data_IF_500274113122
#
_entry.id   IF_500274113122
#
_cell.length_a   1.000
_cell.length_b   1.000
_cell.length_c   1.000
_cell.angle_alpha   90.00
_cell.angle_beta   90.00
_cell.angle_gamma   90.00
#
_symmetry.space_group_name_H-M   'P 1'
#
loop_
_entity.id
_entity.type
_entity.pdbx_description
1 polymer ?
#
# COMPACT_ATOMS: atom_id res chain seq x y z
N UNK A 1 9.18 -8.39 2.37
CA UNK A 1 8.17 -7.52 3.50
C UNK A 1 8.14 -5.54 3.16
N UNK A 2 9.05 -5.67 2.61
CA UNK A 2 9.77 -3.96 2.54
C UNK A 2 8.49 -3.69 1.61
N UNK A 3 8.13 -4.38 0.31
CA UNK A 3 7.46 -3.74 -1.16
C UNK A 3 5.60 -4.34 -0.26
N UNK A 4 5.47 -5.04 0.86
CA UNK A 4 4.26 -4.77 1.33
C UNK A 4 4.00 -3.48 2.43
N UNK A 5 5.11 -3.25 2.93
CA UNK A 5 5.09 -2.13 3.66
C UNK A 5 4.77 -0.89 2.84
N UNK A 6 5.66 -0.60 1.89
CA UNK A 6 5.49 0.39 0.75
C UNK A 6 4.07 0.47 0.29
N UNK A 7 3.19 -0.62 -0.10
CA UNK A 7 2.01 -0.43 -0.81
C UNK A 7 0.77 -0.59 0.20
N UNK A 8 0.91 -0.30 1.52
CA UNK A 8 0.10 -1.17 2.40
C UNK A 8 -0.09 0.27 3.59
N UNK A 9 1.04 0.11 4.40
CA UNK A 9 1.15 0.96 5.73
C UNK A 9 2.23 1.88 6.13
N UNK A 10 3.10 2.35 4.94
CA UNK A 10 3.99 3.05 5.00
C UNK A 10 3.82 4.09 4.67
N UNK A 11 3.44 5.06 5.22
CA UNK A 11 2.81 6.38 4.47
C UNK A 11 3.77 7.90 4.83
N UNK A 12 4.00 8.53 4.49
CA UNK A 12 4.76 10.05 4.56
C UNK A 12 4.06 11.32 4.86
N UNK A 13 3.60 11.75 6.12
CA UNK A 13 2.83 12.44 6.16
C UNK A 13 3.35 14.31 6.31
N UNK A 14 3.09 15.26 6.07
CA UNK A 14 3.95 16.44 5.72
C UNK A 14 2.75 17.40 5.89
N UNK A 15 3.08 18.60 7.32
CA UNK A 15 2.25 19.48 7.38
C UNK A 15 2.36 20.06 6.17
N UNK A 16 0.83 20.78 6.14
CA UNK A 16 1.02 21.88 4.69
C UNK A 16 0.06 23.13 5.58
N UNK A 17 -0.36 23.82 4.37
CA UNK A 17 -0.53 25.33 4.66
C UNK A 17 -2.23 25.15 4.76
N UNK A 18 -3.22 23.93 4.56
CA UNK A 18 -4.60 24.38 4.32
C UNK A 18 -4.93 23.32 6.16
N UNK A 19 -3.91 22.30 6.93
CA UNK A 19 -4.38 21.74 7.68
C UNK A 19 -3.21 21.70 8.93
N UNK A 20 -3.08 23.04 9.27
CA UNK A 20 -1.95 23.49 10.35
C UNK A 20 -1.88 22.86 11.45
N UNK A 21 -3.48 22.06 11.79
CA UNK A 21 -3.59 20.96 13.30
C UNK A 21 -2.31 19.75 13.17
N UNK A 22 -1.72 19.46 12.03
CA UNK A 22 -1.41 18.46 11.88
C UNK A 22 0.54 18.69 12.13
N UNK A 23 0.88 19.38 11.18
CA UNK A 23 2.35 20.18 12.00
C UNK A 23 2.35 21.64 10.93
N UNK A 24 3.32 22.40 11.38
CA UNK A 24 4.22 23.23 10.42
C UNK A 24 4.42 23.10 8.84
N UNK A 25 4.47 23.92 8.41
CA UNK A 25 4.27 23.84 6.80
C UNK A 25 5.55 23.49 6.29
N UNK A 26 5.73 22.58 5.65
CA UNK A 26 6.95 21.99 5.45
C UNK A 26 7.89 21.05 6.45
N UNK A 27 7.53 20.55 7.59
CA UNK A 27 7.56 19.69 8.07
C UNK A 27 7.10 18.24 8.09
N UNK A 28 7.96 17.01 8.63
CA UNK A 28 7.69 16.03 8.29
C UNK A 28 6.85 15.58 9.71
N UNK A 29 5.72 15.10 9.70
CA UNK A 29 4.85 14.93 11.12
C UNK A 29 4.78 13.68 11.73
N UNK A 30 5.60 12.94 11.27
CA UNK A 30 5.75 11.22 11.11
C UNK A 30 7.17 10.73 11.06
N UNK A 31 7.90 11.67 11.41
CA UNK A 31 9.09 11.23 11.61
C UNK A 31 9.94 10.61 12.96
N UNK A 32 8.60 10.33 13.52
CA UNK A 32 9.12 9.55 15.00
C UNK A 32 8.86 8.22 14.35
N UNK A 33 9.19 7.22 14.92
CA UNK A 33 9.31 5.68 14.87
C UNK A 33 7.67 5.35 15.39
N UNK A 34 7.60 5.66 16.24
CA UNK A 34 5.54 5.68 16.65
C UNK A 34 5.07 5.95 15.88
N UNK A 35 4.93 6.76 14.74
CA UNK A 35 4.17 7.52 13.64
C UNK A 35 4.40 7.12 12.73
N UNK A 36 5.95 6.80 12.10
CA UNK A 36 5.62 5.94 10.66
C UNK A 36 6.08 4.70 11.15
N UNK A 37 5.34 3.48 9.83
CA UNK A 37 4.36 2.49 10.73
C UNK A 37 5.18 0.99 9.48
N UNK A 38 6.40 0.31 9.91
CA UNK A 38 6.95 -0.21 9.20
C UNK A 38 6.22 -1.69 9.21
N UNK A 39 6.47 -2.55 8.76
CA UNK A 39 5.48 -4.02 8.79
C UNK A 39 6.42 -4.50 9.99
N UNK A 40 5.36 -5.21 10.64
CA UNK A 40 5.20 -5.84 11.93
C UNK A 40 5.46 -7.76 11.88
N UNK A 41 5.86 -8.12 12.75
CA UNK A 41 5.83 -9.94 12.73
C UNK A 41 4.34 -10.06 12.48
N UNK A 42 3.08 -9.37 12.91
CA UNK A 42 1.68 -9.54 12.58
C UNK A 42 1.07 -8.97 11.52
N UNK A 43 2.07 -8.48 10.41
CA UNK A 43 1.71 -8.14 9.16
C UNK A 43 2.39 -8.81 8.20
N UNK A 44 2.65 -10.15 8.49
CA UNK A 44 3.24 -11.40 7.78
C UNK A 44 1.89 -12.08 7.34
N UNK A 45 1.65 -12.65 6.09
CA UNK A 45 0.81 -13.72 5.81
C UNK A 45 1.00 -14.56 6.60
N UNK A 46 -0.38 -15.23 7.08
CA UNK A 46 -0.58 -16.13 7.70
C UNK A 46 -0.02 -17.84 7.17
N UNK A 47 -0.43 -17.98 5.76
CA UNK A 47 0.82 -18.66 5.02
C UNK A 47 1.33 -18.37 3.73
N UNK A 48 2.66 -18.34 4.19
CA UNK A 48 3.88 -17.77 3.62
C UNK A 48 5.20 -18.56 3.07
N UNK A 49 4.39 -19.01 1.62
CA UNK A 49 5.08 -19.70 1.00
C UNK A 49 6.05 -19.63 -0.65
N UNK A 50 7.45 -19.83 -0.27
CA UNK A 50 8.52 -19.81 -1.16
C UNK A 50 8.95 -20.91 -1.87
N UNK A 51 9.09 -21.06 -2.96
CA UNK A 51 9.80 -21.77 -4.03
C UNK A 51 10.46 -21.13 -4.74
N UNK A 52 11.81 -21.69 -4.89
CA UNK A 52 12.91 -21.49 -5.51
C UNK A 52 12.83 -22.50 -6.94
N UNK A 53 13.10 -22.05 -8.03
CA UNK A 53 12.96 -22.50 -9.63
C UNK A 53 14.25 -23.74 -9.29
N UNK A 54 13.86 -24.99 -9.76
CA UNK A 54 15.31 -25.77 -10.10
C UNK A 54 15.87 -25.15 -10.84
N UNK A 55 17.55 -25.53 -10.72
CA UNK A 55 18.51 -24.56 -11.82
C UNK A 55 18.59 -25.33 -13.07
N UNK A 56 17.90 -26.94 -13.31
CA UNK A 56 18.44 -27.44 -14.35
C UNK A 56 17.78 -27.52 -15.84
N UNK A 57 17.11 -25.95 -15.20
CA UNK A 57 16.17 -25.52 -16.80
C UNK A 57 16.90 -24.20 -17.34
N UNK A 58 17.71 -23.58 -16.63
CA UNK A 58 17.77 -22.19 -16.63
C UNK A 58 20.13 -22.35 -17.36
N UNK A 59 20.24 -22.98 -17.96
CA UNK A 59 21.80 -22.44 -18.50
C UNK A 59 22.36 -21.32 -18.62
N UNK A 60 22.05 -20.39 -17.92
CA UNK A 60 22.82 -19.29 -18.06
C UNK A 60 24.44 -19.23 -17.19
N UNK A 61 25.19 -19.49 -17.84
CA UNK A 61 26.89 -20.18 -17.76
C UNK A 61 27.10 -18.73 -17.62
N UNK A 62 26.86 -17.45 -17.76
CA UNK A 62 27.48 -16.23 -17.78
C UNK A 62 27.62 -15.43 -16.45
N UNK A 63 26.90 -16.19 -15.37
CA UNK A 63 27.56 -15.36 -14.06
C UNK A 63 27.92 -16.06 -13.32
N UNK A 64 28.51 -15.64 -12.35
CA UNK A 64 29.51 -16.56 -11.17
C UNK A 64 28.32 -17.47 -10.63
N UNK A 65 28.92 -19.25 -10.47
CA UNK A 65 28.53 -20.11 -10.01
C UNK A 65 26.86 -20.17 -10.79
N UNK A 66 26.31 -19.83 -11.60
CA UNK A 66 25.38 -19.55 -12.54
C UNK A 66 24.11 -18.96 -11.72
N UNK A 67 23.94 -18.10 -10.78
CA UNK A 67 23.93 -17.19 -9.76
C UNK A 67 22.47 -16.10 -10.62
N UNK A 68 21.71 -15.35 -9.49
CA UNK A 68 20.71 -14.64 -10.65
C UNK A 68 20.97 -13.43 -9.26
N UNK A 69 20.50 -12.69 -9.74
CA UNK A 69 20.51 -11.26 -8.41
C UNK A 69 18.92 -11.32 -8.11
N UNK A 70 18.87 -11.28 -6.85
CA UNK A 70 17.48 -11.47 -5.92
C UNK A 70 17.46 -10.71 -4.92
N UNK A 71 17.79 -9.26 -5.43
CA UNK A 71 17.50 -8.12 -3.92
C UNK A 71 16.86 -7.75 -4.15
N UNK A 72 16.43 -6.74 -5.31
CA UNK A 72 15.39 -5.86 -5.67
C UNK A 72 14.19 -6.44 -6.17
N UNK A 73 14.45 -7.46 -7.50
CA UNK A 73 13.18 -7.61 -7.73
C UNK A 73 12.36 -8.61 -7.12
N UNK A 74 11.89 -9.35 -5.88
CA UNK A 74 10.91 -9.99 -5.37
C UNK A 74 10.50 -8.75 -4.53
N UNK A 75 10.81 -7.38 -4.43
CA UNK A 75 9.90 -6.03 -4.02
C UNK A 75 8.90 -5.29 -4.73
N UNK A 76 8.72 -5.94 -5.94
CA UNK A 76 7.28 -5.74 -6.59
C UNK A 76 6.23 -6.87 -5.94
N UNK A 77 6.61 -8.12 -6.17
CA UNK A 77 5.60 -9.17 -6.01
C UNK A 77 4.93 -8.84 -5.12
N UNK A 78 5.00 -7.56 -3.66
CA UNK A 78 4.18 -7.19 -3.00
C UNK A 78 2.86 -6.24 -3.61
N UNK A 79 2.84 -6.14 -4.64
CA UNK A 79 1.83 -5.60 -5.64
C UNK A 79 0.57 -6.78 -5.22
N UNK A 80 1.06 -7.52 -5.16
CA UNK A 80 -0.32 -8.87 -5.36
C UNK A 80 -1.15 -8.36 -3.95
N UNK A 81 -0.77 -7.95 -2.93
CA UNK A 81 -1.42 -7.80 -1.63
C UNK A 81 -1.96 -6.80 -2.07
N UNK A 82 -1.83 -5.55 -2.61
CA UNK A 82 -2.06 -4.51 -2.93
C UNK A 82 -3.55 -4.69 -3.93
N UNK A 83 -3.31 -5.72 -4.82
CA UNK A 83 -4.46 -6.03 -5.77
C UNK A 83 -5.61 -6.88 -4.95
N UNK A 84 -4.75 -7.47 -4.47
CA UNK A 84 -5.90 -8.61 -3.57
C UNK A 84 -6.48 -7.45 -2.65
N UNK A 85 -6.26 -6.36 -1.96
CA UNK A 85 -7.07 -5.39 -1.44
C UNK A 85 -8.26 -4.59 -2.18
N UNK A 86 -7.63 -3.99 -3.12
CA UNK A 86 -8.36 -3.57 -4.39
C UNK A 86 -9.24 -4.21 -4.64
N UNK A 87 -9.62 -5.94 -4.85
CA UNK A 87 -10.35 -6.81 -5.40
C UNK A 87 -11.59 -7.21 -4.05
N UNK A 88 -10.90 -7.29 -3.02
CA UNK A 88 -11.80 -7.33 -2.13
C UNK A 88 -13.17 -6.02 -1.60
N UNK A 89 -12.41 -4.88 -2.16
CA UNK A 89 -13.02 -3.37 -1.83
C UNK A 89 -14.23 -3.32 -3.38
N UNK A 90 -13.58 -3.95 -4.32
CA UNK A 90 -14.59 -4.01 -5.85
C UNK A 90 -15.75 -5.33 -5.48
N UNK A 91 -15.01 -6.16 -4.68
CA UNK A 91 -16.35 -7.29 -4.30
C UNK A 91 -16.93 -6.74 -3.22
N UNK A 92 -17.15 -5.72 -2.69
CA UNK A 92 -17.81 -5.21 -1.27
C UNK A 92 -18.82 -4.18 -2.61
N UNK A 93 -18.36 -3.43 -3.05
CA UNK A 93 -19.27 -2.46 -3.99
C UNK A 93 -19.68 -3.19 -5.06
N UNK A 94 -20.09 -4.40 -5.07
CA UNK A 94 -20.46 -5.23 -6.08
C UNK A 94 -20.16 -4.71 -7.44
N UNK A 95 -18.82 -4.82 -8.30
CA UNK A 95 -18.61 -3.96 -9.47
C UNK A 95 -19.06 -2.85 -9.86
N UNK A 96 -19.82 -2.39 -9.15
CA UNK A 96 -20.61 -1.47 -10.02
C UNK A 96 -19.65 -0.05 -10.73
N UNK A 97 -18.82 0.48 -10.25
CA UNK A 97 -18.20 1.59 -10.45
C UNK A 97 -16.70 1.48 -10.41
N UNK A 98 -16.12 1.69 -11.33
CA UNK A 98 -14.49 1.78 -11.01
C UNK A 98 -14.32 2.51 -10.06
N UNK A 99 -13.15 2.00 -9.62
CA UNK A 99 -12.59 3.03 -8.35
C UNK A 99 -10.69 3.21 -8.66
N UNK A 100 -10.47 4.29 -8.43
CA UNK A 100 -9.12 4.62 -8.31
C UNK A 100 -8.42 4.18 -6.56
N UNK A 101 -7.59 3.32 -6.38
CA UNK A 101 -7.35 3.32 -4.99
C UNK A 101 -5.33 3.51 -4.82
N UNK A 102 -4.85 4.74 -3.85
CA UNK A 102 -3.58 4.95 -4.15
C UNK A 102 -2.82 4.28 -3.53
N UNK A 103 -1.82 4.03 -4.08
CA UNK A 103 -1.04 3.73 -2.40
C UNK A 103 -0.74 5.06 -1.60
N UNK A 104 -0.26 4.57 -0.21
CA UNK A 104 -0.20 3.27 0.06
C UNK A 104 -1.67 2.72 0.28
N UNK A 105 -2.30 1.61 0.14
CA UNK A 105 -3.82 0.96 0.53
C UNK A 105 -4.01 1.43 2.16
N UNK A 106 -3.95 2.24 2.98
CA UNK A 106 -3.68 2.78 4.30
C UNK A 106 -5.36 1.76 4.77
N UNK A 107 -5.56 1.88 5.97
CA UNK A 107 -6.79 1.85 6.56
C UNK A 107 -7.77 2.59 6.22
N UNK A 108 -7.30 3.97 6.17
CA UNK A 108 -8.61 5.29 6.05
C UNK A 108 -8.91 4.85 4.45
N UNK A 109 -8.32 4.77 3.32
CA UNK A 109 -8.09 5.01 2.01
C UNK A 109 -9.10 3.90 1.74
N UNK A 110 -8.71 2.38 2.07
CA UNK A 110 -9.69 1.01 2.25
C UNK A 110 -10.73 1.53 3.02
N UNK A 111 -11.17 2.14 4.10
CA UNK A 111 -12.64 2.26 4.70
C UNK A 111 -13.41 3.25 3.90
N UNK A 112 -12.32 4.89 2.82
CA UNK A 112 -13.49 5.64 2.15
C UNK A 112 -13.58 4.98 0.92
N UNK A 113 -12.93 4.11 0.49
CA UNK A 113 -13.17 3.11 -0.63
C UNK A 113 -14.40 2.29 -0.33
N UNK A 114 -15.05 1.77 0.60
CA UNK A 114 -15.56 0.57 1.24
C UNK A 114 -16.78 1.75 1.52
N UNK A 115 -17.46 2.71 0.55
CA UNK A 115 -19.25 3.72 0.35
C UNK A 115 -20.12 2.98 1.08
N UNK A 116 -20.74 3.31 1.99
CA UNK A 116 -22.06 2.95 2.92
C UNK A 116 -22.25 4.10 3.35
N UNK A 117 -23.62 4.16 3.96
CA UNK A 117 -24.69 4.50 4.69
C UNK A 117 -23.52 6.01 5.40
N UNK A 118 -22.84 5.88 6.34
CA UNK A 118 -21.75 6.75 6.77
C UNK A 118 -20.99 7.17 6.07
N UNK A 119 -19.95 6.68 5.41
CA UNK A 119 -19.45 7.29 4.63
C UNK A 119 -20.38 8.44 3.33
N UNK A 120 -21.35 7.97 3.14
CA UNK A 120 -22.58 9.47 2.18
C UNK A 120 -23.13 10.16 2.69
N UNK A 121 -23.30 10.27 3.97
CA UNK A 121 -23.58 11.49 5.06
C UNK A 121 -22.60 12.01 5.33
N UNK A 122 -21.43 11.93 5.56
CA UNK A 122 -20.08 12.87 5.47
C UNK A 122 -19.62 13.50 4.04
N UNK A 123 -19.56 12.87 3.32
CA UNK A 123 -18.51 13.18 1.57
C UNK A 123 -20.14 13.12 1.26
N UNK A 124 -20.23 14.07 0.22
CA UNK A 124 -21.06 14.42 -0.86
C UNK A 124 -20.72 13.65 -1.74
N UNK A 125 -21.99 13.56 -2.68
CA UNK A 125 -21.67 12.83 -4.21
C UNK A 125 -20.66 13.55 -5.23
N UNK A 126 -20.92 14.67 -5.15
CA UNK A 126 -19.87 15.77 -5.62
C UNK A 126 -19.04 15.94 -5.47
N UNK A 127 -18.07 15.55 -4.64
CA UNK A 127 -16.32 15.74 -4.18
C UNK A 127 -15.78 14.44 -4.91
N UNK A 128 -14.43 14.51 -5.94
CA UNK A 128 -13.90 13.54 -6.38
C UNK A 128 -13.62 12.05 -5.47
N UNK A 129 -13.68 11.13 -6.64
CA UNK A 129 -14.15 10.13 -5.88
C UNK A 129 -13.07 8.86 -5.37
N UNK A 130 -11.86 9.85 -4.89
CA UNK A 130 -10.55 9.47 -4.80
C UNK A 130 -10.24 10.57 -3.29
N UNK A 131 -10.26 9.00 -2.02
CA UNK A 131 -10.37 10.27 -0.97
C UNK A 131 -8.83 10.18 -0.94
N UNK A 132 -7.78 11.30 -0.38
CA UNK A 132 -6.39 11.39 -0.21
C UNK A 132 -6.48 11.69 1.17
N UNK A 133 -5.98 11.41 2.10
CA UNK A 133 -5.33 11.81 3.29
C UNK A 133 -4.73 13.57 3.28
N UNK A 134 -5.04 14.33 4.31
CA UNK A 134 -4.39 15.21 4.52
C UNK A 134 -2.92 15.01 4.87
N UNK A 135 -1.88 16.04 4.08
CA UNK A 135 -0.89 16.38 3.89
C UNK A 135 -0.11 15.21 3.67
N UNK A 136 -0.57 13.93 3.34
CA UNK A 136 -0.09 12.51 2.33
C UNK A 136 -0.11 13.02 1.14
N UNK A 137 0.64 12.13 0.67
CA UNK A 137 1.35 12.32 -0.57
C UNK A 137 1.15 10.67 -1.35
#
# INVERSE_FOLDING_TARGET
MQGVGYLTLEELVQGDSQHPWISECGSLDNADPNKYKIPMANDIPIDFRITLLNAHESSDHAVCYSSKAVGEPPLFLSATVFFAIKRAISAYRQGKEPFALNIPATCERIRMACRDQIVDSIIPENKDKEFQPCGSF
#
